data_IF_422149693776
#
_entry.id   IF_422149693776
#
_cell.length_a   1.000
_cell.length_b   1.000
_cell.length_c   1.000
_cell.angle_alpha   90.00
_cell.angle_beta   90.00
_cell.angle_gamma   90.00
#
_symmetry.space_group_name_H-M   'P 1'
#
loop_
_entity.id
_entity.type
_entity.pdbx_description
1 polymer ?
2 water ?
#
# COMPACT_ATOMS: atom_id res chain seq x y z
N UNK A 8 10.71 -4.48 -14.79
CA UNK A 8 10.31 -4.41 -13.36
C UNK A 8 9.01 -3.62 -13.24
N UNK A 9 8.86 -2.62 -14.11
CA UNK A 9 7.66 -1.79 -14.11
C UNK A 9 6.43 -2.64 -14.40
N UNK A 10 6.59 -3.60 -15.30
CA UNK A 10 5.49 -4.48 -15.67
C UNK A 10 5.19 -5.41 -14.51
N UNK A 11 6.22 -5.69 -13.71
CA UNK A 11 6.10 -6.56 -12.55
C UNK A 11 5.31 -5.86 -11.46
N UNK A 12 5.64 -4.59 -11.23
CA UNK A 12 4.96 -3.79 -10.23
C UNK A 12 3.51 -3.59 -10.67
N UNK A 13 3.36 -3.14 -11.91
CA UNK A 13 2.05 -2.89 -12.49
C UNK A 13 1.14 -4.12 -12.46
N UNK A 14 1.70 -5.30 -12.72
CA UNK A 14 0.91 -6.53 -12.69
C UNK A 14 0.42 -6.82 -11.27
N UNK A 15 1.30 -6.63 -10.29
CA UNK A 15 0.95 -6.84 -8.88
C UNK A 15 -0.18 -5.90 -8.52
N UNK A 16 0.01 -4.64 -8.88
CA UNK A 16 -0.96 -3.59 -8.61
C UNK A 16 -2.31 -3.93 -9.23
N UNK A 17 -2.31 -4.29 -10.50
CA UNK A 17 -3.55 -4.62 -11.19
C UNK A 17 -4.27 -5.75 -10.47
N UNK A 18 -3.51 -6.79 -10.13
CA UNK A 18 -4.06 -7.95 -9.46
C UNK A 18 -4.71 -7.56 -8.14
N UNK A 19 -4.05 -6.69 -7.39
CA UNK A 19 -4.60 -6.25 -6.12
C UNK A 19 -5.83 -5.39 -6.36
N UNK A 20 -5.77 -4.52 -7.36
CA UNK A 20 -6.91 -3.65 -7.64
C UNK A 20 -8.14 -4.42 -8.06
N UNK A 21 -7.94 -5.49 -8.82
CA UNK A 21 -9.05 -6.32 -9.28
C UNK A 21 -9.72 -6.96 -8.06
N UNK A 22 -8.91 -7.36 -7.08
CA UNK A 22 -9.44 -7.95 -5.86
C UNK A 22 -10.43 -6.98 -5.23
N UNK A 23 -10.03 -5.71 -5.13
CA UNK A 23 -10.88 -4.68 -4.55
C UNK A 23 -12.12 -4.46 -5.42
N UNK A 24 -11.91 -4.41 -6.74
CA UNK A 24 -13.01 -4.20 -7.68
C UNK A 24 -14.01 -5.36 -7.65
N UNK A 25 -13.51 -6.59 -7.54
CA UNK A 25 -14.40 -7.75 -7.49
C UNK A 25 -15.36 -7.69 -6.30
N UNK A 26 -14.88 -7.16 -5.18
CA UNK A 26 -15.71 -7.02 -3.98
C UNK A 26 -16.54 -5.74 -4.02
N UNK A 27 -16.26 -4.88 -5.00
CA UNK A 27 -16.95 -3.61 -5.13
C UNK A 27 -16.78 -2.91 -3.79
N UNK A 28 -15.66 -3.20 -3.15
CA UNK A 28 -15.36 -2.64 -1.85
C UNK A 28 -15.27 -1.12 -1.90
N UNK A 29 -15.92 -0.44 -0.94
CA UNK A 29 -15.91 1.03 -0.85
C UNK A 29 -14.48 1.53 -0.67
N UNK A 30 -14.27 2.83 -0.88
CA UNK A 30 -12.95 3.41 -0.73
C UNK A 30 -12.40 3.17 0.69
N UNK A 31 -13.18 3.53 1.70
CA UNK A 31 -12.75 3.37 3.09
C UNK A 31 -12.37 1.93 3.41
N UNK A 32 -13.15 0.98 2.89
CA UNK A 32 -12.88 -0.43 3.12
C UNK A 32 -11.59 -0.84 2.41
N UNK A 33 -11.39 -0.32 1.21
CA UNK A 33 -10.20 -0.63 0.43
C UNK A 33 -8.96 -0.15 1.16
N UNK A 34 -9.01 1.09 1.63
CA UNK A 34 -7.89 1.68 2.36
C UNK A 34 -7.57 0.88 3.62
N UNK A 35 -8.61 0.51 4.34
CA UNK A 35 -8.45 -0.24 5.58
C UNK A 35 -7.77 -1.59 5.29
N UNK A 36 -8.19 -2.25 4.22
CA UNK A 36 -7.60 -3.53 3.86
C UNK A 36 -6.15 -3.32 3.44
N UNK A 37 -5.92 -2.33 2.58
CA UNK A 37 -4.58 -2.03 2.10
C UNK A 37 -3.66 -1.66 3.25
N UNK A 38 -4.17 -0.87 4.19
CA UNK A 38 -3.36 -0.48 5.33
C UNK A 38 -2.99 -1.70 6.15
N UNK A 39 -3.96 -2.58 6.37
CA UNK A 39 -3.71 -3.78 7.14
C UNK A 39 -2.69 -4.66 6.44
N UNK A 40 -2.69 -4.66 5.11
CA UNK A 40 -1.71 -5.47 4.40
C UNK A 40 -0.30 -4.92 4.66
N UNK A 41 -0.14 -3.60 4.66
CA UNK A 41 1.16 -3.00 4.93
C UNK A 41 1.56 -3.35 6.37
N UNK A 42 0.63 -3.17 7.30
CA UNK A 42 0.90 -3.48 8.70
C UNK A 42 1.34 -4.93 8.84
N UNK A 43 0.61 -5.84 8.19
CA UNK A 43 0.92 -7.27 8.22
C UNK A 43 2.36 -7.50 7.77
N UNK A 44 2.69 -7.00 6.58
CA UNK A 44 4.03 -7.13 6.03
C UNK A 44 5.12 -6.62 6.97
N UNK A 45 4.95 -5.40 7.47
CA UNK A 45 5.94 -4.82 8.36
C UNK A 45 6.16 -5.67 9.59
N UNK A 46 5.08 -6.17 10.16
CA UNK A 46 5.16 -7.01 11.35
C UNK A 46 5.83 -8.34 11.04
N UNK A 47 5.54 -8.88 9.86
CA UNK A 47 6.08 -10.17 9.48
C UNK A 47 7.43 -10.18 8.75
N UNK A 48 7.84 -9.05 8.18
CA UNK A 48 9.11 -9.05 7.47
C UNK A 48 10.08 -7.93 7.78
N UNK A 49 9.71 -7.05 8.70
CA UNK A 49 10.58 -5.95 9.07
C UNK A 49 10.88 -5.99 10.57
N UNK A 50 12.17 -5.99 10.93
CA UNK A 50 12.59 -6.02 12.33
C UNK A 50 11.86 -4.97 13.15
N UNK A 51 11.36 -5.39 14.30
CA UNK A 51 10.63 -4.53 15.22
C UNK A 51 11.22 -3.12 15.35
N UNK A 52 12.54 -3.04 15.37
CA UNK A 52 13.25 -1.77 15.53
C UNK A 52 13.18 -0.81 14.34
N UNK A 53 12.85 -1.33 13.15
CA UNK A 53 12.78 -0.48 11.96
C UNK A 53 11.35 -0.29 11.46
N UNK A 54 10.46 -1.13 11.98
CA UNK A 54 9.05 -1.12 11.58
C UNK A 54 8.42 0.27 11.49
N UNK A 55 8.51 1.03 12.57
CA UNK A 55 7.94 2.37 12.57
C UNK A 55 8.59 3.22 11.48
N UNK A 56 9.92 3.12 11.38
CA UNK A 56 10.66 3.89 10.38
C UNK A 56 10.22 3.50 8.96
N UNK A 57 10.14 2.21 8.67
CA UNK A 57 9.70 1.80 7.33
C UNK A 57 8.26 2.29 7.12
N UNK A 58 7.43 2.21 8.15
CA UNK A 58 6.05 2.66 8.05
C UNK A 58 6.03 4.15 7.69
N UNK A 59 6.88 4.94 8.34
CA UNK A 59 6.93 6.37 8.06
C UNK A 59 7.41 6.69 6.65
N UNK A 60 8.39 5.94 6.17
CA UNK A 60 8.90 6.17 4.82
C UNK A 60 7.83 5.78 3.81
N UNK A 61 7.05 4.75 4.14
CA UNK A 61 5.97 4.33 3.25
C UNK A 61 5.00 5.50 3.18
N UNK A 62 4.71 6.08 4.34
CA UNK A 62 3.78 7.20 4.44
C UNK A 62 4.25 8.43 3.67
N UNK A 63 5.54 8.76 3.82
CA UNK A 63 6.10 9.92 3.13
C UNK A 63 5.97 9.71 1.62
N UNK A 64 6.34 8.52 1.17
CA UNK A 64 6.26 8.17 -0.24
C UNK A 64 4.83 8.31 -0.71
N UNK A 65 3.90 7.80 0.09
CA UNK A 65 2.50 7.91 -0.28
C UNK A 65 2.11 9.38 -0.41
N UNK A 66 2.43 10.17 0.61
CA UNK A 66 2.10 11.60 0.62
C UNK A 66 2.71 12.30 -0.59
N UNK A 67 3.99 12.06 -0.84
CA UNK A 67 4.66 12.68 -1.98
C UNK A 67 3.99 12.24 -3.27
N UNK A 68 3.70 10.95 -3.35
CA UNK A 68 3.05 10.43 -4.54
C UNK A 68 1.78 11.22 -4.81
N UNK A 69 0.88 11.23 -3.83
CA UNK A 69 -0.38 11.95 -3.96
C UNK A 69 -0.17 13.41 -4.36
N UNK A 70 0.73 14.09 -3.66
CA UNK A 70 1.01 15.48 -3.93
C UNK A 70 1.38 15.68 -5.40
N UNK A 71 2.44 15.02 -5.83
CA UNK A 71 2.89 15.12 -7.20
C UNK A 71 1.77 14.80 -8.17
N UNK A 72 0.96 13.79 -7.86
CA UNK A 72 -0.14 13.42 -8.73
C UNK A 72 -1.09 14.60 -8.89
N UNK A 73 -0.98 15.56 -7.97
CA UNK A 73 -1.79 16.77 -8.02
C UNK A 73 -1.05 17.78 -8.89
N UNK A 74 -0.63 17.33 -10.07
CA UNK A 74 0.09 18.18 -11.01
C UNK A 74 -0.63 18.25 -12.35
#
# INVERSE_FOLDING_TARGET
>A
XAIQSKYSNTQVESLIAEILVVLEKHKAPTDLSLMALGNCVTHLLERKVPSESRQAVAEQFAKALAQSVKSNLEHHHHHH
#
